data_IF_018954068575
#
_entry.id   IF_018954068575
#
_cell.length_a   1.000
_cell.length_b   1.000
_cell.length_c   1.000
_cell.angle_alpha   90.00
_cell.angle_beta   90.00
_cell.angle_gamma   90.00
#
_symmetry.space_group_name_H-M   'P 1'
#
loop_
_entity.id
_entity.type
_entity.pdbx_description
1 polymer ?
#
# COMPACT_ATOMS: atom_id res chain seq x y z
N UNK A 1 19.61 2.22 -1.85
CA UNK A 1 18.11 2.29 -1.31
C UNK A 1 17.26 1.80 -2.58
N UNK A 2 17.32 1.76 -3.91
CA UNK A 2 16.13 1.20 -4.49
C UNK A 2 17.18 -0.48 -5.29
N UNK A 3 18.36 -0.57 -5.21
CA UNK A 3 18.64 -1.96 -5.28
C UNK A 3 18.89 -2.87 -3.91
N UNK A 4 18.44 -2.34 -3.05
CA UNK A 4 18.15 -3.05 -1.64
C UNK A 4 17.23 -3.66 -1.74
N UNK A 5 15.61 -2.53 -2.13
CA UNK A 5 14.32 -3.23 -2.74
C UNK A 5 14.19 -4.29 -3.64
N UNK A 6 14.87 -4.35 -4.58
CA UNK A 6 14.86 -5.17 -5.47
C UNK A 6 15.74 -6.87 -5.06
N UNK A 7 16.77 -6.04 -3.96
CA UNK A 7 17.60 -7.57 -3.02
C UNK A 7 16.36 -8.11 -2.17
N UNK A 8 15.40 -7.55 -1.70
CA UNK A 8 14.40 -7.72 -0.67
C UNK A 8 13.28 -8.44 -1.95
N UNK A 9 12.37 -8.21 -3.08
CA UNK A 9 12.03 -8.40 -3.55
C UNK A 9 12.13 -10.11 -4.67
N UNK A 10 13.23 -10.27 -4.26
CA UNK A 10 13.97 -11.54 -5.26
C UNK A 10 13.85 -12.36 -4.12
N UNK A 11 14.08 -12.57 -2.45
CA UNK A 11 13.93 -13.31 -1.48
C UNK A 11 12.65 -13.42 -0.99
N UNK A 12 11.80 -12.46 -1.23
CA UNK A 12 10.07 -12.40 -0.61
C UNK A 12 9.10 -12.67 -1.52
N UNK A 13 9.37 -12.55 -3.17
CA UNK A 13 8.54 -12.52 -4.16
C UNK A 13 7.89 -13.36 -5.05
N UNK A 14 8.52 -14.79 -4.96
CA UNK A 14 8.60 -15.83 -5.62
C UNK A 14 7.21 -15.85 -6.40
N UNK A 15 7.41 -16.24 -7.79
CA UNK A 15 5.79 -15.98 -8.07
C UNK A 15 5.08 -14.84 -8.43
N UNK A 16 5.64 -13.86 -7.85
CA UNK A 16 5.18 -12.98 -8.02
C UNK A 16 5.37 -11.77 -9.27
N UNK A 17 4.66 -11.22 -9.75
CA UNK A 17 5.32 -9.84 -10.71
C UNK A 17 5.50 -8.74 -10.05
N UNK A 18 6.78 -8.65 -10.60
CA UNK A 18 7.52 -7.43 -10.15
C UNK A 18 7.49 -5.78 -11.05
N UNK A 19 7.08 -4.99 -10.67
CA UNK A 19 7.53 -3.66 -11.20
C UNK A 19 8.33 -2.81 -10.80
N UNK A 20 8.32 -1.62 -11.05
CA UNK A 20 9.28 -0.31 -10.95
C UNK A 20 8.33 0.75 -11.09
N UNK A 21 8.26 1.66 -10.37
CA UNK A 21 7.35 2.80 -11.01
C UNK A 21 8.45 4.27 -10.52
N UNK A 22 8.58 5.10 -11.57
CA UNK A 22 8.59 6.07 -11.51
C UNK A 22 8.07 7.18 -11.97
N UNK A 23 8.28 8.61 -12.20
CA UNK A 23 8.05 9.56 -12.75
C UNK A 23 7.76 9.29 -14.47
N UNK A 24 8.31 8.28 -15.25
CA UNK A 24 8.27 7.84 -16.71
C UNK A 24 6.57 6.61 -16.55
N UNK A 25 6.45 6.43 -15.65
CA UNK A 25 5.49 5.09 -15.03
C UNK A 25 6.10 4.24 -14.54
N UNK A 26 4.93 3.38 -15.13
CA UNK A 26 5.21 1.52 -14.54
C UNK A 26 6.13 0.41 -15.82
N UNK A 27 6.87 0.13 -15.08
CA UNK A 27 7.82 -0.79 -16.41
C UNK A 27 8.39 -2.02 -14.90
N UNK A 28 7.80 -3.33 -16.17
CA UNK A 28 7.77 -4.81 -15.84
C UNK A 28 9.51 -5.17 -15.84
N UNK A 29 9.92 -5.15 -14.23
CA UNK A 29 11.09 -5.93 -14.50
C UNK A 29 10.77 -7.27 -14.61
N UNK A 30 10.23 -8.29 -14.04
CA UNK A 30 10.21 -9.62 -13.55
C UNK A 30 8.14 -10.09 -14.15
N UNK A 31 8.21 -10.59 -14.87
CA UNK A 31 6.44 -11.70 -14.74
C UNK A 31 6.32 -12.68 -13.72
N UNK A 32 5.16 -12.49 -13.95
CA UNK A 32 4.71 -13.44 -12.15
C UNK A 32 3.32 -14.04 -13.20
N UNK A 33 2.90 -15.07 -12.01
CA UNK A 33 1.52 -15.99 -12.00
C UNK A 33 1.02 -16.06 -10.78
N UNK A 34 1.16 -15.63 -9.60
CA UNK A 34 0.69 -16.35 -8.51
C UNK A 34 -0.45 -15.00 -8.02
N UNK A 35 -0.60 -14.14 -8.91
CA UNK A 35 -1.94 -13.09 -8.58
C UNK A 35 -1.25 -12.08 -7.99
N UNK A 36 0.18 -11.61 -7.46
CA UNK A 36 0.35 -10.72 -6.67
C UNK A 36 1.23 -10.01 -7.76
N UNK A 37 1.62 -8.76 -7.72
CA UNK A 37 2.52 -7.62 -8.31
C UNK A 37 3.35 -6.40 -7.10
N UNK A 38 4.43 -6.83 -7.11
CA UNK A 38 4.85 -6.33 -6.75
C UNK A 38 6.15 -4.95 -6.73
N UNK A 39 5.86 -3.85 -6.07
CA UNK A 39 6.76 -2.95 -6.75
C UNK A 39 8.21 -2.64 -6.10
N UNK A 40 9.54 -2.65 -6.73
CA UNK A 40 10.55 -2.35 -5.69
C UNK A 40 10.62 -1.25 -5.03
N UNK A 41 10.50 -0.07 -5.14
CA UNK A 41 10.97 0.19 -4.28
C UNK A 41 11.98 1.25 -3.81
N UNK A 42 11.87 2.02 -2.36
CA UNK A 42 13.22 2.24 -1.58
C UNK A 42 13.54 1.91 -0.10
N UNK A 43 13.96 0.71 -0.34
CA UNK A 43 14.94 0.52 1.64
C UNK A 43 14.78 2.16 2.27
N UNK A 44 13.90 1.86 2.95
CA UNK A 44 13.89 3.03 3.81
C UNK A 44 13.84 4.46 3.77
N UNK A 45 12.89 4.62 2.77
CA UNK A 45 12.37 5.46 2.09
C UNK A 45 10.81 5.66 2.54
N UNK A 46 10.29 7.01 3.20
CA UNK A 46 8.64 6.86 4.13
C UNK A 46 8.00 6.94 2.48
N UNK A 47 6.91 6.13 2.26
CA UNK A 47 5.60 5.73 1.46
C UNK A 47 6.39 5.39 0.31
N UNK A 48 7.70 4.83 0.15
CA UNK A 48 7.97 4.41 -0.99
C UNK A 48 8.97 3.16 -0.80
N UNK A 49 8.56 1.64 0.00
CA UNK A 49 8.88 1.01 0.21
C UNK A 49 8.56 -0.34 -1.13
N UNK A 50 9.63 -1.38 -0.43
CA UNK A 50 9.11 -2.24 -1.79
C UNK A 50 7.76 -3.15 -1.15
N UNK A 51 6.73 -2.79 -1.49
CA UNK A 51 5.69 -3.72 -1.10
C UNK A 51 4.71 -4.60 -2.20
N UNK A 52 3.80 -5.46 -1.90
CA UNK A 52 2.98 -6.35 -2.70
C UNK A 52 1.84 -6.25 -2.79
N UNK A 53 1.07 -6.32 -4.02
CA UNK A 53 -0.31 -6.15 -3.98
C UNK A 53 -0.98 -7.38 -5.12
N UNK A 54 -2.27 -7.81 -4.35
CA UNK A 54 -3.05 -8.07 -5.32
C UNK A 54 -4.71 -7.16 -6.03
N UNK A 55 -5.68 -7.80 -5.44
CA UNK A 55 -6.31 -6.92 -6.28
C UNK A 55 -6.22 -5.46 -5.47
N UNK A 56 -5.75 -5.39 -4.55
CA UNK A 56 -5.39 -3.61 -4.03
C UNK A 56 -4.68 -3.12 -4.66
N UNK A 57 -4.30 -3.87 -6.17
CA UNK A 57 -3.36 -2.90 -7.13
C UNK A 57 -4.44 -1.48 -7.56
N UNK A 58 -5.82 -2.20 -7.79
CA UNK A 58 -6.89 -1.32 -8.23
C UNK A 58 -7.21 0.19 -7.11
N UNK A 59 -7.01 -0.26 -6.06
CA UNK A 59 -7.13 0.51 -4.93
C UNK A 59 -6.14 1.82 -4.80
N UNK A 60 -4.93 1.17 -5.32
CA UNK A 60 -3.73 1.65 -5.14
C UNK A 60 -4.03 3.42 -6.26
N UNK A 61 -4.29 2.25 -7.91
CA UNK A 61 -4.06 3.36 -9.06
C UNK A 61 -4.85 3.94 -8.79
N UNK A 62 -6.08 3.70 -8.16
CA UNK A 62 -7.41 5.40 -7.68
C UNK A 62 -6.69 6.14 -6.80
N UNK A 63 -6.49 5.56 -5.67
CA UNK A 63 -5.41 7.02 -4.60
C UNK A 63 -4.60 7.60 -5.48
N UNK A 64 -3.47 6.88 -6.42
CA UNK A 64 -2.62 7.90 -7.02
C UNK A 64 -3.24 8.58 -8.54
N UNK A 65 -4.26 7.96 -9.03
CA UNK A 65 -4.98 9.28 -10.03
C UNK A 65 -6.05 10.18 -9.02
N UNK A 66 -5.75 10.15 -7.66
CA UNK A 66 -6.89 10.97 -6.72
C UNK A 66 -8.19 10.76 -7.17
N UNK A 67 -8.62 9.98 -7.38
CA UNK A 67 -10.25 9.70 -7.99
C UNK A 67 -11.30 9.98 -6.65
N UNK A 68 -12.70 10.14 -6.45
CA UNK A 68 -12.96 10.45 -5.61
C UNK A 68 -13.56 9.30 -4.58
N UNK A 69 -13.43 8.13 -5.12
CA UNK A 69 -13.86 6.75 -4.26
C UNK A 69 -13.05 5.90 -5.02
N UNK A 70 -12.28 4.62 -4.40
CA UNK A 70 -11.67 3.23 -4.76
C UNK A 70 -13.20 2.84 -5.55
N UNK A 71 -12.41 2.47 -6.36
CA UNK A 71 -13.17 1.33 -7.94
C UNK A 71 -13.19 -0.11 -7.26
N UNK A 72 -12.54 -0.61 -6.92
CA UNK A 72 -11.93 -1.99 -6.93
C UNK A 72 -13.44 -2.63 -6.13
N UNK A 73 -13.76 -3.64 -6.39
CA UNK A 73 -14.79 -4.51 -6.70
C UNK A 73 -14.96 -5.71 -5.79
N UNK A 74 -13.64 -6.27 -5.52
CA UNK A 74 -13.59 -7.36 -4.57
C UNK A 74 -12.14 -6.80 -3.52
N UNK A 75 -12.10 -7.16 -2.07
CA UNK A 75 -10.88 -7.20 -1.33
C UNK A 75 -10.00 -7.39 -2.16
N UNK A 76 -8.74 -6.85 -1.28
CA UNK A 76 -7.31 -6.99 -1.79
C UNK A 76 -6.46 -6.28 -0.41
N UNK A 77 -5.25 -7.71 -0.87
CA UNK A 77 -4.08 -6.91 0.10
C UNK A 77 -3.08 -6.25 -0.37
N UNK A 78 -2.39 -5.82 0.59
CA UNK A 78 -1.22 -4.72 0.65
C UNK A 78 -0.21 -5.81 1.64
N UNK A 79 0.90 -5.93 1.30
CA UNK A 79 2.03 -6.12 2.40
C UNK A 79 3.04 -5.77 2.02
N UNK A 80 3.81 -5.26 3.04
CA UNK A 80 5.31 -4.56 2.94
C UNK A 80 6.14 -5.28 2.82
N UNK A 81 7.27 -5.70 2.87
CA UNK A 81 8.68 -6.25 2.60
C UNK A 81 9.90 -5.73 3.54
N UNK A 82 9.91 -4.59 3.73
CA UNK A 82 11.00 -3.42 4.66
C UNK A 82 10.59 -3.09 5.69
N UNK A 83 9.33 -3.06 6.54
CA UNK A 83 9.44 -2.33 7.50
C UNK A 83 8.56 -0.82 7.29
N UNK A 84 7.96 -0.58 6.37
CA UNK A 84 7.52 0.71 5.81
C UNK A 84 6.83 1.44 6.80
N UNK A 85 6.99 2.94 6.49
CA UNK A 85 6.24 3.83 7.10
C UNK A 85 5.63 5.03 6.52
N UNK A 86 4.82 5.41 6.29
CA UNK A 86 3.68 6.89 5.48
C UNK A 86 3.77 7.79 6.89
N UNK A 87 3.47 8.96 5.83
CA UNK A 87 3.69 10.27 6.83
C UNK A 87 2.72 10.27 7.33
N UNK A 88 1.32 9.81 7.34
CA UNK A 88 0.05 9.78 8.09
C UNK A 88 -0.69 8.78 8.03
N UNK A 89 -1.30 8.41 9.26
CA UNK A 89 -2.41 7.51 8.91
C UNK A 89 -3.84 7.49 8.98
N UNK A 90 -3.82 9.16 8.95
CA UNK A 90 -5.02 9.64 8.31
C UNK A 90 -5.57 10.39 7.38
N UNK A 91 -4.26 10.60 6.31
CA UNK A 91 -3.95 11.29 5.36
C UNK A 91 -3.76 10.59 4.49
N UNK A 92 -3.50 10.03 3.33
CA UNK A 92 -3.39 9.23 2.31
C UNK A 92 -2.28 10.32 1.54
N UNK A 93 -2.44 11.65 1.11
CA UNK A 93 -1.73 12.93 0.93
C UNK A 93 -0.67 13.39 1.23
N UNK A 94 -0.31 12.99 2.77
CA UNK A 94 0.62 13.60 3.30
C UNK A 94 2.19 13.26 2.66
N UNK A 95 2.62 14.47 2.28
CA UNK A 95 4.10 14.37 2.05
C UNK A 95 5.34 14.66 2.80
N UNK A 96 4.71 15.04 4.46
CA UNK A 96 5.67 15.13 5.60
C UNK A 96 4.84 15.30 6.73
N UNK A 97 5.85 15.19 7.81
CA UNK A 97 5.38 15.09 9.29
C UNK A 97 6.26 13.50 10.18
N UNK A 98 5.90 13.26 10.96
CA UNK A 98 6.20 11.96 11.89
C UNK A 98 5.84 10.81 10.92
N UNK A 99 6.83 9.91 10.50
CA UNK A 99 6.75 8.99 9.82
C UNK A 99 6.02 7.92 10.75
N UNK A 100 4.75 7.62 10.33
CA UNK A 100 4.03 6.37 11.02
C UNK A 100 4.16 5.09 10.30
N UNK A 101 4.98 3.67 11.37
CA UNK A 101 4.65 2.52 11.33
C UNK A 101 3.62 1.84 11.29
N UNK A 102 3.29 1.13 10.40
CA UNK A 102 2.20 0.36 10.35
C UNK A 102 2.12 -1.16 10.63
N UNK A 103 1.32 -1.95 10.41
CA UNK A 103 1.62 -3.20 10.61
C UNK A 103 1.88 -3.56 8.95
N UNK A 104 2.86 -4.47 8.86
CA UNK A 104 3.39 -5.46 7.55
C UNK A 104 2.43 -5.82 6.28
N UNK A 105 1.01 -5.91 6.73
CA UNK A 105 -0.40 -6.14 5.75
C UNK A 105 -1.54 -5.20 6.44
N UNK A 106 -2.10 -4.84 5.15
CA UNK A 106 -3.00 -4.18 5.21
C UNK A 106 -4.53 -5.18 4.30
N UNK A 107 -6.12 -5.03 5.25
CA UNK A 107 -6.91 -5.39 3.79
C UNK A 107 -7.33 -3.99 3.49
N UNK A 108 -7.65 -3.93 1.80
CA UNK A 108 -8.29 -2.67 1.64
C UNK A 108 -9.42 -3.58 0.79
N UNK A 109 -10.26 -2.71 1.47
CA UNK A 109 -12.06 -2.97 1.39
C UNK A 109 -12.53 -1.15 1.57
N UNK A 110 -13.69 -1.34 1.27
CA UNK A 110 -14.44 -0.07 1.70
C UNK A 110 -15.27 -0.49 2.91
N UNK A 111 -14.45 -0.47 4.15
CA UNK A 111 -14.73 -0.50 5.61
C UNK A 111 -15.38 0.49 6.08
N UNK A 112 -16.86 0.25 6.11
CA UNK A 112 -17.35 1.46 7.19
C UNK A 112 -17.53 1.41 8.87
N UNK A 113 -16.43 2.16 9.41
CA UNK A 113 -16.59 2.25 10.66
C UNK A 113 -17.74 1.65 11.67
N UNK A 114 -19.46 2.38 11.26
CA UNK A 114 -20.22 2.00 11.87
C UNK A 114 -20.59 1.10 11.43
N UNK A 115 -20.76 0.26 10.24
CA UNK A 115 -21.01 -1.23 10.03
C UNK A 115 -20.68 -2.15 10.64
N UNK A 116 -18.98 -1.69 10.78
CA UNK A 116 -17.91 -2.75 10.51
C UNK A 116 -17.63 -2.71 12.31
N UNK A 117 -17.81 -1.50 13.35
CA UNK A 117 -17.83 -1.42 14.56
C UNK A 117 -16.27 -1.22 14.72
N UNK A 118 -15.36 -1.40 13.68
CA UNK A 118 -14.09 -0.83 13.99
C UNK A 118 -13.71 0.53 13.97
N UNK A 119 -12.72 0.90 14.59
CA UNK A 119 -12.32 2.43 15.33
C UNK A 119 -11.63 2.96 13.67
N UNK A 120 -11.73 4.22 13.28
CA UNK A 120 -10.93 4.47 12.39
C UNK A 120 -10.16 5.76 13.26
N UNK A 121 -9.43 5.53 14.37
CA UNK A 121 -8.53 6.06 14.96
C UNK A 121 -7.50 5.07 14.97
N UNK A 122 -6.03 5.74 14.46
CA UNK A 122 -5.01 4.80 14.74
C UNK A 122 -4.84 4.22 16.05
N UNK A 123 -4.65 2.78 16.13
CA UNK A 123 -4.35 2.43 17.79
C UNK A 123 -3.31 1.61 17.63
N UNK A 124 -2.58 1.04 19.01
CA UNK A 124 -1.46 0.76 18.92
C UNK A 124 -1.94 -1.05 19.09
N UNK A 125 -2.66 -1.06 19.30
CA UNK A 125 -3.74 -2.83 19.12
C UNK A 125 -4.74 -2.82 18.86
N UNK A 126 -5.11 -4.21 17.84
CA UNK A 126 -6.23 -4.35 17.75
C UNK A 126 -6.14 -4.29 15.97
N UNK A 127 -7.32 -3.95 15.04
CA UNK A 127 -7.61 -3.84 13.85
C UNK A 127 -8.31 -2.25 14.15
N UNK A 128 -7.77 -1.22 12.86
CA UNK A 128 -8.89 0.04 12.67
C UNK A 128 -8.80 0.37 11.18
N UNK A 129 -10.11 0.80 10.96
CA UNK A 129 -9.78 1.36 8.95
C UNK A 129 -8.79 2.78 9.43
N UNK A 130 -8.10 2.31 8.18
CA UNK A 130 -6.80 3.35 7.57
C UNK A 130 -7.93 4.52 6.80
N UNK A 131 -7.54 5.29 6.75
CA UNK A 131 -8.15 6.64 5.91
C UNK A 131 -9.30 6.64 5.18
N UNK A 132 -10.25 5.68 6.53
CA UNK A 132 -11.41 6.17 6.44
C UNK A 132 -12.67 7.05 5.56
N UNK A 133 -13.32 7.26 4.73
CA UNK A 133 -13.85 8.09 3.84
C UNK A 133 -14.33 9.41 4.68
N UNK A 134 -15.11 9.30 5.51
CA UNK A 134 -15.47 10.50 6.27
C UNK A 134 -13.74 11.67 6.32
N UNK A 135 -12.67 11.08 6.34
CA UNK A 135 -11.17 11.76 6.89
C UNK A 135 -10.82 12.17 5.33
N UNK A 136 -10.88 11.11 4.50
CA UNK A 136 -10.55 11.68 3.12
C UNK A 136 -11.47 11.79 2.46
N UNK A 137 -11.20 13.24 1.75
CA UNK A 137 -11.31 14.04 0.89
C UNK A 137 -10.45 13.72 -0.49
N UNK A 138 -10.63 12.62 -1.04
CA UNK A 138 -9.92 12.90 -2.28
C UNK A 138 -9.54 12.95 -3.26
#
# INVERSE_FOLDING_TARGET
MRQAGLGVLREHASGAKVVDMDDKGMTVLRDGDNGFTCVAGHVGVVADGPTCMDAAMQWNSDGMAHKPKPTNTQPGIIYQLAGESDWSATDPWATSGTPHKWAGWLIVWPLDPKTSGLSDQPKDSGTWIMWAARHVRI
#
